data_IF_409749630460
#
_entry.id   IF_409749630460
#
_cell.length_a   1.000
_cell.length_b   1.000
_cell.length_c   1.000
_cell.angle_alpha   90.00
_cell.angle_beta   90.00
_cell.angle_gamma   90.00
#
_symmetry.space_group_name_H-M   'P 1'
#
loop_
_entity.id
_entity.type
_entity.pdbx_description
1 polymer ?
#
# COMPACT_ATOMS: atom_id res chain seq x y z
N UNK A 1 2.04 0.37 -11.69
CA UNK A 1 2.03 -0.91 -11.35
C UNK A 1 2.32 -2.34 -12.57
N UNK A 2 3.77 -2.53 -12.85
CA UNK A 2 4.12 -3.55 -13.70
C UNK A 2 2.94 -3.12 -14.72
N UNK A 3 2.79 -1.83 -15.81
CA UNK A 3 2.21 -1.48 -16.58
C UNK A 3 0.88 -1.39 -16.42
N UNK A 4 0.24 -2.10 -15.06
CA UNK A 4 -1.40 -1.27 -15.00
C UNK A 4 -1.24 0.01 -13.80
N UNK A 5 -2.18 0.50 -14.65
CA UNK A 5 -1.99 1.99 -13.54
C UNK A 5 -3.11 1.48 -12.21
N UNK A 6 -3.22 1.76 -11.03
CA UNK A 6 -3.49 1.47 -10.34
C UNK A 6 -3.89 3.47 -9.46
N UNK A 7 -5.07 3.64 -9.09
CA UNK A 7 -5.30 4.67 -8.01
C UNK A 7 -5.54 4.22 -6.75
N UNK A 8 -4.51 4.56 -6.05
CA UNK A 8 -3.85 4.26 -4.69
C UNK A 8 -4.83 5.64 -3.59
N UNK A 9 -5.04 5.08 -2.54
CA UNK A 9 -5.91 6.37 -1.82
C UNK A 9 -4.43 6.33 -0.74
N UNK A 10 -4.09 7.41 -0.73
CA UNK A 10 -3.02 7.43 0.30
C UNK A 10 -3.49 7.70 1.92
N UNK A 11 -3.06 6.17 2.84
CA UNK A 11 -3.24 6.24 3.84
C UNK A 11 -2.34 5.87 4.82
N UNK A 12 -2.06 6.79 5.52
CA UNK A 12 -0.91 7.56 6.41
C UNK A 12 -1.23 6.40 7.36
N UNK A 13 -2.24 6.39 8.14
CA UNK A 13 -2.46 4.96 9.07
C UNK A 13 -2.23 4.10 9.09
N UNK A 14 -1.96 3.23 7.95
CA UNK A 14 -1.97 1.98 7.62
C UNK A 14 -0.39 1.87 7.19
N UNK A 15 0.20 0.82 8.34
CA UNK A 15 1.63 0.28 8.27
C UNK A 15 1.85 -0.34 7.11
N UNK A 16 1.42 -1.31 6.37
CA UNK A 16 0.86 -1.87 4.86
C UNK A 16 0.72 -1.50 4.00
N UNK A 17 0.96 -1.12 2.61
CA UNK A 17 0.52 -0.77 1.42
C UNK A 17 -0.60 -2.12 0.83
N UNK A 18 -1.42 -1.98 0.69
CA UNK A 18 -2.88 -3.12 0.24
C UNK A 18 -3.41 -3.19 -0.88
N UNK A 19 -3.24 -4.51 -2.13
CA UNK A 19 -3.74 -4.07 -2.64
C UNK A 19 -5.42 -5.20 -2.70
N UNK A 20 -6.19 -4.84 -4.17
CA UNK A 20 -7.47 -5.49 -3.76
C UNK A 20 -7.26 -6.92 -4.19
N UNK A 21 -6.71 -7.18 -5.21
CA UNK A 21 -5.74 -8.22 -6.26
C UNK A 21 -4.89 -8.11 -6.02
N UNK A 22 -4.31 -10.08 -6.19
CA UNK A 22 -2.71 -9.82 -6.17
C UNK A 22 -1.74 -9.48 -7.31
N UNK A 23 -2.27 -9.44 -8.25
CA UNK A 23 -2.00 -8.63 -9.84
C UNK A 23 -0.54 -9.62 -10.11
N UNK A 24 -0.97 -10.74 -9.99
CA UNK A 24 0.28 -11.41 -10.08
C UNK A 24 0.68 -12.84 -8.63
N UNK A 25 1.56 -13.01 -8.73
CA UNK A 25 1.74 -14.49 -7.82
C UNK A 25 1.82 -13.88 -6.56
N UNK A 26 1.55 -14.97 -5.56
CA UNK A 26 1.51 -14.42 -4.01
C UNK A 26 2.86 -15.19 -3.65
N UNK A 27 3.59 -14.74 -2.59
CA UNK A 27 4.64 -14.61 -1.77
C UNK A 27 4.64 -16.35 -1.28
N UNK A 28 3.24 -17.07 -0.69
CA UNK A 28 3.09 -17.44 0.37
C UNK A 28 3.22 -17.50 1.51
N UNK A 29 3.25 -16.21 1.93
CA UNK A 29 3.41 -15.87 3.05
C UNK A 29 2.27 -15.08 3.23
N UNK A 30 1.79 -15.18 4.79
CA UNK A 30 0.96 -14.51 5.04
C UNK A 30 0.70 -13.69 6.82
N UNK A 31 -0.03 -12.95 6.68
CA UNK A 31 0.37 -12.04 8.32
C UNK A 31 -1.66 -11.76 8.51
N UNK A 32 -1.28 -11.55 10.34
CA UNK A 32 -2.49 -11.48 10.53
C UNK A 32 -2.52 -9.76 10.81
N UNK A 33 -4.13 -9.15 10.87
CA UNK A 33 -4.57 -8.14 10.42
C UNK A 33 -5.65 -7.90 11.53
N UNK A 34 -5.28 -7.18 12.55
CA UNK A 34 -6.75 -6.60 13.36
C UNK A 34 -7.97 -6.15 12.53
N UNK A 35 -9.37 -6.43 12.58
CA UNK A 35 -10.43 -6.01 12.06
C UNK A 35 -11.49 -5.93 13.08
N UNK A 36 -12.35 -5.04 12.68
CA UNK A 36 -13.71 -4.99 13.27
C UNK A 36 -14.19 -5.95 14.05
N UNK A 37 -13.85 -7.41 13.20
CA UNK A 37 -14.88 -9.10 13.25
C UNK A 37 -13.77 -9.56 14.00
N UNK A 38 -12.58 -9.07 14.23
CA UNK A 38 -11.38 -10.07 14.79
C UNK A 38 -10.02 -9.95 14.08
N UNK A 39 -9.53 -10.95 14.71
CA UNK A 39 -7.88 -10.95 13.06
C UNK A 39 -8.30 -12.02 11.97
N UNK A 40 -8.18 -11.85 11.05
CA UNK A 40 -8.09 -12.33 9.63
C UNK A 40 -6.61 -12.55 9.02
N UNK A 41 -6.28 -13.49 8.27
CA UNK A 41 -4.88 -13.82 8.06
C UNK A 41 -5.09 -13.11 6.25
N UNK A 42 -4.25 -12.54 6.01
CA UNK A 42 -4.18 -12.45 4.29
C UNK A 42 -2.66 -12.79 3.80
N UNK A 43 -2.69 -12.79 2.72
CA UNK A 43 -1.77 -13.71 1.42
C UNK A 43 -0.80 -11.95 1.50
N UNK A 44 0.51 -12.08 1.15
CA UNK A 44 1.55 -10.73 0.70
C UNK A 44 1.74 -11.57 -0.98
N UNK A 45 1.58 -10.35 -1.65
CA UNK A 45 2.66 -10.60 -3.23
C UNK A 45 3.64 -10.57 -3.36
N UNK A 46 4.21 -11.53 -3.96
CA UNK A 46 5.50 -11.08 -4.64
C UNK A 46 6.01 -9.47 -4.97
N UNK A 47 7.41 -9.30 -5.03
CA UNK A 47 7.81 -7.90 -5.04
C UNK A 47 6.78 -7.73 -6.76
N UNK A 48 6.16 -6.40 -6.31
CA UNK A 48 6.02 -5.48 -7.92
C UNK A 48 6.38 -4.14 -7.99
N UNK A 49 6.56 -4.18 -9.40
CA UNK A 49 7.63 -3.10 -9.79
C UNK A 49 6.74 -1.61 -9.98
N UNK A 50 6.89 -0.41 -9.08
CA UNK A 50 5.63 0.56 -8.73
C UNK A 50 6.39 1.30 -9.22
N UNK A 51 5.60 2.26 -9.83
CA UNK A 51 6.02 3.82 -10.71
C UNK A 51 5.41 4.46 -9.81
N UNK A 52 6.11 5.61 -9.42
CA UNK A 52 5.32 6.35 -8.53
C UNK A 52 5.59 8.00 -8.93
N UNK A 53 6.04 8.04 -9.99
CA UNK A 53 6.06 9.79 -10.33
C UNK A 53 7.96 9.91 -10.12
N UNK A 54 8.09 9.20 -8.81
CA UNK A 54 9.58 10.09 -8.27
C UNK A 54 10.47 9.17 -8.97
N UNK A 55 10.35 7.59 -9.51
CA UNK A 55 10.82 6.83 -10.03
C UNK A 55 10.36 5.10 -9.44
N UNK A 56 10.94 4.32 -10.16
CA UNK A 56 10.56 2.80 -9.82
C UNK A 56 10.60 2.36 -8.30
N UNK A 57 9.93 1.64 -7.67
CA UNK A 57 10.52 0.81 -6.25
C UNK A 57 10.05 -0.34 -6.49
N UNK A 58 10.66 -1.46 -6.18
CA UNK A 58 9.98 -2.85 -5.75
C UNK A 58 9.29 -3.14 -4.68
N UNK A 59 8.49 -3.94 -4.62
CA UNK A 59 7.60 -3.50 -3.20
C UNK A 59 6.48 -4.75 -2.98
N UNK A 60 6.57 -5.84 -1.88
CA UNK A 60 5.46 -6.33 -1.39
C UNK A 60 4.45 -6.26 -0.99
N UNK A 61 2.68 -6.44 -1.55
CA UNK A 61 1.83 -5.43 -1.13
C UNK A 61 0.87 -6.94 -0.23
N UNK A 62 0.20 -6.56 0.78
CA UNK A 62 -0.86 -7.47 1.20
C UNK A 62 -1.88 -7.08 0.52
N UNK A 63 -2.74 -8.71 0.19
CA UNK A 63 -3.80 -8.61 -0.32
C UNK A 63 -4.74 -8.57 0.68
N UNK A 64 -6.11 -7.38 0.54
CA UNK A 64 -6.88 -7.71 1.19
C UNK A 64 -8.13 -7.24 0.29
N UNK A 65 -9.46 -8.08 -0.23
CA UNK A 65 -10.35 -8.11 -1.40
C UNK A 65 -11.35 -6.95 -0.29
N UNK A 66 -11.52 -7.04 0.90
CA UNK A 66 -12.63 -6.31 1.58
C UNK A 66 -12.26 -4.88 1.56
N UNK A 67 -10.99 -4.14 1.54
CA UNK A 67 -11.08 -2.92 1.22
C UNK A 67 -11.69 -2.00 0.22
N UNK A 68 -11.98 -1.42 0.62
CA UNK A 68 -12.65 -0.43 -0.64
C UNK A 68 -11.72 -0.04 -1.60
N UNK A 69 -10.29 0.23 -0.97
CA UNK A 69 -9.56 0.80 -2.10
C UNK A 69 -8.30 0.40 -2.04
N UNK A 70 -7.26 -0.19 -2.98
CA UNK A 70 -6.02 0.23 -2.51
C UNK A 70 -5.60 1.19 -1.67
N UNK A 71 -4.25 0.64 -0.45
CA UNK A 71 -3.64 1.73 -0.14
C UNK A 71 -2.37 2.29 0.20
N UNK A 72 -2.73 3.06 -0.07
CA UNK A 72 -0.83 3.73 0.09
C UNK A 72 -0.05 3.42 1.64
N UNK A 73 0.56 2.54 1.96
CA UNK A 73 0.77 2.49 3.41
C UNK A 73 2.34 3.73 3.94
N UNK A 74 2.47 3.77 5.18
CA UNK A 74 3.67 4.44 5.14
C UNK A 74 4.95 3.63 4.93
N UNK A 75 4.53 1.86 4.56
CA UNK A 75 6.06 1.35 4.12
C UNK A 75 6.40 1.44 2.60
N UNK A 76 5.57 2.44 2.02
CA UNK A 76 5.38 3.09 0.95
C UNK A 76 5.87 4.05 0.53
N UNK A 77 5.49 4.77 1.56
CA UNK A 77 5.34 5.75 1.32
C UNK A 77 6.98 6.42 2.32
N UNK A 78 7.63 5.41 3.01
CA UNK A 78 8.74 5.95 3.42
C UNK A 78 9.67 5.50 2.08
N UNK A 79 9.60 4.46 1.44
CA UNK A 79 10.46 4.37 -0.09
C UNK A 79 10.49 4.90 -1.01
N UNK A 80 9.02 5.77 -0.60
CA UNK A 80 9.63 6.91 -2.07
C UNK A 80 9.89 8.29 -1.52
N UNK A 81 10.51 8.44 -0.49
CA UNK A 81 10.43 9.62 0.49
C UNK A 81 9.58 10.50 0.37
N UNK A 82 8.31 10.30 0.92
CA UNK A 82 7.54 11.32 0.81
C UNK A 82 7.17 12.11 2.03
N UNK A 83 7.31 12.99 2.40
CA UNK A 83 7.36 13.92 3.73
C UNK A 83 5.46 14.24 3.97
N UNK A 84 4.89 14.10 4.67
CA UNK A 84 3.74 14.48 5.03
C UNK A 84 3.92 15.74 5.99
N UNK A 85 2.87 16.89 5.52
CA UNK A 85 2.96 18.56 6.65
C UNK A 85 1.89 18.03 6.83
N UNK A 86 1.28 18.52 7.98
CA UNK A 86 0.03 19.18 9.18
C UNK A 86 -0.11 20.43 8.95
N UNK A 87 -0.73 21.25 8.58
CA UNK A 87 -1.20 22.01 8.27
C UNK A 87 -2.19 22.61 9.21
N UNK A 88 -2.80 23.43 9.94
CA UNK A 88 -3.81 23.70 10.03
C UNK A 88 -5.30 23.38 9.39
N UNK A 89 -6.19 22.38 9.73
CA UNK A 89 -7.28 22.16 9.55
C UNK A 89 -6.95 21.36 8.05
N UNK A 90 -6.03 20.88 7.69
CA UNK A 90 -5.31 20.05 6.59
C UNK A 90 -4.04 19.19 7.01
N UNK A 91 -4.30 18.39 5.99
CA UNK A 91 -3.13 16.95 6.01
C UNK A 91 -2.67 17.26 4.02
N UNK A 92 -1.21 17.33 3.75
CA UNK A 92 -0.68 17.50 2.80
C UNK A 92 0.09 16.72 2.23
N UNK A 93 0.55 15.63 0.99
CA UNK A 93 1.35 14.95 1.58
C UNK A 93 2.31 15.75 0.21
N UNK A 94 3.55 15.75 0.01
CA UNK A 94 4.48 16.30 -0.61
C UNK A 94 5.47 15.04 -1.37
N UNK A 95 5.20 15.32 -2.58
CA UNK A 95 5.51 14.28 -3.66
C UNK A 95 7.11 14.68 -4.07
N UNK A 96 7.60 14.13 -4.31
CA UNK A 96 9.36 14.67 -4.68
C UNK A 96 10.28 14.21 -5.68
#
# INVERSE_FOLDING_TARGET
MEGTPIDFLVDTGAQYSVLLEPQGKLAGKTSWVQGATGMKQYQWTTQRSVDLGVGQVSHSFMVIPECPFPLLGRDLLTKMGAQIHFLPGETKILDH
#
